data_IF_076137080263
#
_entry.id   IF_076137080263
#
_cell.length_a   1.000
_cell.length_b   1.000
_cell.length_c   1.000
_cell.angle_alpha   90.00
_cell.angle_beta   90.00
_cell.angle_gamma   90.00
#
_symmetry.space_group_name_H-M   'P 1'
#
loop_
_entity.id
_entity.type
_entity.pdbx_description
1 polymer ?
#
# COMPACT_ATOMS: atom_id res chain seq x y z
N UNK A 1 9.87 15.55 17.03
CA UNK A 1 10.09 15.93 15.89
C UNK A 1 8.81 16.65 14.84
N UNK A 2 7.70 16.89 15.74
CA UNK A 2 6.93 18.12 14.81
C UNK A 2 7.08 19.78 15.55
N UNK A 3 7.79 19.93 16.24
CA UNK A 3 8.30 21.05 16.80
C UNK A 3 9.57 21.49 16.18
N UNK A 4 10.33 20.32 15.97
CA UNK A 4 12.07 20.43 15.01
C UNK A 4 11.44 20.59 13.43
N UNK A 5 10.84 20.25 13.19
CA UNK A 5 10.63 20.47 11.78
C UNK A 5 11.13 19.15 10.76
N UNK A 6 12.41 18.93 11.53
CA UNK A 6 13.03 18.23 10.94
C UNK A 6 13.77 16.52 11.24
N UNK A 7 14.09 15.68 10.01
CA UNK A 7 14.23 14.29 10.75
C UNK A 7 15.41 14.07 11.29
N UNK A 8 15.04 13.03 12.25
CA UNK A 8 16.48 12.66 13.29
C UNK A 8 17.63 11.74 12.05
N UNK A 9 18.73 12.56 12.74
CA UNK A 9 20.06 12.06 11.61
C UNK A 9 20.02 10.32 12.06
N UNK A 10 19.58 9.70 12.99
CA UNK A 10 19.84 8.17 13.11
C UNK A 10 18.99 7.74 12.54
N UNK A 11 17.96 8.24 12.43
CA UNK A 11 16.77 7.54 11.30
C UNK A 11 17.40 7.68 9.92
N UNK A 12 17.63 8.64 9.71
CA UNK A 12 18.34 8.48 7.85
C UNK A 12 19.74 7.73 7.77
N UNK A 13 20.39 7.77 9.20
CA UNK A 13 21.72 6.96 8.55
C UNK A 13 21.46 5.07 9.01
N UNK A 14 20.46 4.73 9.87
CA UNK A 14 20.20 3.35 10.04
C UNK A 14 19.48 2.80 8.40
N UNK A 15 18.38 3.80 8.01
CA UNK A 15 17.99 3.33 6.28
C UNK A 15 19.17 3.50 5.48
N UNK A 16 20.16 4.21 5.45
CA UNK A 16 20.66 4.68 4.28
C UNK A 16 21.97 3.44 4.40
N UNK A 17 22.42 2.88 5.92
CA UNK A 17 23.19 1.95 5.61
C UNK A 17 22.43 0.56 4.99
N UNK A 18 21.42 0.37 5.58
CA UNK A 18 20.37 -1.13 5.17
C UNK A 18 20.05 -1.08 3.19
N UNK A 19 20.05 0.49 2.98
CA UNK A 19 20.23 0.44 1.48
C UNK A 19 21.14 0.02 1.09
N UNK A 20 22.09 0.88 0.97
CA UNK A 20 23.90 0.86 0.66
C UNK A 20 24.11 -0.70 0.77
N UNK A 21 24.14 -1.62 1.91
CA UNK A 21 24.16 -3.03 2.16
C UNK A 21 23.40 -3.66 0.54
N UNK A 22 22.09 -3.54 0.14
CA UNK A 22 21.01 -3.84 -1.20
C UNK A 22 21.54 -3.18 -2.30
N UNK A 23 22.49 -2.54 -2.20
CA UNK A 23 22.60 -1.64 -3.38
C UNK A 23 21.73 -0.78 -4.04
N UNK A 24 20.94 -0.42 -3.37
CA UNK A 24 19.48 0.52 -3.18
C UNK A 24 19.70 1.99 -3.47
N UNK A 25 19.40 2.65 -4.39
CA UNK A 25 19.57 4.34 -3.98
C UNK A 25 19.22 4.32 -2.68
N UNK A 26 20.27 5.11 -1.87
CA UNK A 26 20.04 5.75 -0.43
C UNK A 26 18.43 6.82 -0.14
N UNK A 27 18.48 7.38 -1.47
CA UNK A 27 17.39 8.52 -1.39
C UNK A 27 16.33 8.65 -2.86
N UNK A 28 15.52 8.94 -3.12
CA UNK A 28 14.73 9.04 -4.56
C UNK A 28 16.02 9.94 -5.21
N UNK A 29 16.69 9.35 -6.26
CA UNK A 29 17.41 9.72 -7.39
C UNK A 29 16.84 11.71 -7.57
N UNK A 30 18.01 12.68 -7.28
CA UNK A 30 17.99 13.96 -8.33
C UNK A 30 18.84 14.29 -8.77
N UNK A 31 18.86 15.13 -10.05
CA UNK A 31 19.90 15.38 -10.98
C UNK A 31 19.82 17.23 -11.15
N UNK A 32 21.11 17.54 -9.88
CA UNK A 32 21.08 19.68 -10.36
C UNK A 32 21.01 19.86 -11.62
N UNK A 33 21.96 19.30 -12.16
CA UNK A 33 22.41 19.69 -13.85
C UNK A 33 22.60 18.50 -14.64
N UNK A 34 22.58 18.57 -16.25
CA UNK A 34 22.52 17.87 -17.06
C UNK A 34 21.28 16.92 -17.43
N UNK A 35 21.04 16.45 -18.49
CA UNK A 35 20.28 15.54 -19.06
C UNK A 35 19.75 14.65 -18.13
N UNK A 36 18.45 14.66 -17.84
CA UNK A 36 17.83 12.83 -17.27
C UNK A 36 16.30 12.76 -17.74
N UNK A 37 15.70 11.93 -17.39
CA UNK A 37 14.18 11.56 -17.51
C UNK A 37 13.79 10.88 -16.07
N UNK A 38 12.43 11.92 -16.41
CA UNK A 38 11.80 11.77 -14.61
C UNK A 38 10.88 10.59 -14.63
N UNK A 39 10.32 9.57 -14.06
CA UNK A 39 10.30 9.08 -13.41
C UNK A 39 8.49 9.42 -13.13
N UNK A 40 7.51 9.20 -13.39
CA UNK A 40 6.15 9.59 -13.28
C UNK A 40 5.24 8.70 -12.36
N UNK A 41 5.71 7.56 -12.20
CA UNK A 41 4.66 6.25 -11.17
C UNK A 41 4.41 6.70 -10.16
N UNK A 42 5.34 7.68 -8.77
CA UNK A 42 4.80 7.71 -7.71
C UNK A 42 5.39 9.17 -7.31
N UNK A 43 5.28 9.90 -5.93
CA UNK A 43 5.79 10.66 -5.79
C UNK A 43 7.08 10.99 -5.52
N UNK A 44 7.89 10.42 -5.98
CA UNK A 44 9.20 10.34 -5.67
C UNK A 44 9.86 10.93 -6.76
N UNK A 45 8.96 10.81 -8.27
CA UNK A 45 9.40 11.50 -9.64
C UNK A 45 10.94 11.51 -9.24
N UNK A 46 11.60 10.49 -9.44
CA UNK A 46 13.10 10.28 -9.58
C UNK A 46 13.49 11.10 -11.01
N UNK A 47 14.78 11.34 -10.71
CA UNK A 47 15.25 12.38 -11.90
C UNK A 47 16.36 11.36 -12.16
N UNK A 48 16.43 10.47 -13.36
CA UNK A 48 17.58 9.53 -13.71
C UNK A 48 18.17 9.53 -14.98
N UNK A 49 19.59 9.80 -15.24
CA UNK A 49 20.92 9.69 -15.77
C UNK A 49 20.28 8.92 -16.60
N UNK A 50 21.09 8.42 -17.60
CA UNK A 50 21.37 7.26 -18.39
C UNK A 50 21.57 5.86 -17.87
N UNK A 51 21.08 4.74 -17.55
CA UNK A 51 21.55 3.34 -17.04
C UNK A 51 21.60 3.98 -15.59
N UNK A 52 20.92 4.70 -15.17
CA UNK A 52 20.32 5.27 -13.74
C UNK A 52 19.17 4.21 -12.96
N UNK A 53 18.93 4.10 -11.72
CA UNK A 53 17.82 2.98 -10.82
C UNK A 53 16.85 4.01 -10.23
N UNK A 54 15.86 4.12 -10.52
CA UNK A 54 15.06 4.64 -9.63
C UNK A 54 14.71 4.15 -8.16
N UNK A 55 14.34 4.79 -6.89
CA UNK A 55 14.51 4.44 -5.50
C UNK A 55 13.97 2.86 -4.98
N UNK A 56 12.76 2.82 -6.25
CA UNK A 56 11.87 1.22 -5.61
C UNK A 56 12.90 0.56 -6.56
N UNK A 57 13.76 0.56 -7.09
CA UNK A 57 15.03 -0.60 -7.53
C UNK A 57 14.39 -1.15 -9.00
N UNK A 58 12.96 -0.47 -9.42
CA UNK A 58 12.31 -1.16 -10.59
C UNK A 58 12.65 -0.41 -11.96
N UNK A 59 12.56 0.75 -12.07
CA UNK A 59 12.65 1.85 -12.67
C UNK A 59 13.48 2.14 -13.44
N UNK A 60 14.02 2.49 -14.24
CA UNK A 60 15.99 3.07 -15.20
C UNK A 60 15.13 3.72 -16.29
N UNK A 61 16.28 4.90 -16.58
CA UNK A 61 16.60 5.46 -17.80
C UNK A 61 17.47 4.91 -18.93
N UNK A 62 16.87 4.15 -19.88
CA UNK A 62 17.66 3.46 -20.98
C UNK A 62 16.91 4.16 -22.43
N UNK A 63 18.25 4.40 -23.11
CA UNK A 63 17.97 4.83 -24.36
C UNK A 63 17.19 6.60 -23.99
N UNK A 64 17.38 6.86 -23.06
CA UNK A 64 16.68 8.27 -22.77
C UNK A 64 15.50 7.97 -22.77
N UNK A 65 14.98 6.73 -22.46
CA UNK A 65 13.67 6.45 -22.27
C UNK A 65 13.48 5.94 -20.73
N UNK A 66 12.43 6.22 -19.91
CA UNK A 66 12.11 5.54 -18.73
C UNK A 66 11.20 3.64 -19.35
N UNK A 67 11.78 2.84 -19.11
CA UNK A 67 11.89 1.88 -18.17
C UNK A 67 11.47 0.50 -17.48
N UNK A 68 10.39 -0.31 -17.71
CA UNK A 68 10.53 -0.87 -16.44
C UNK A 68 11.31 -1.82 -16.87
N UNK A 69 11.99 -2.60 -15.73
CA UNK A 69 13.49 -3.26 -16.05
C UNK A 69 13.33 -4.66 -16.36
N UNK A 70 12.05 -5.15 -15.80
CA UNK A 70 11.59 -6.44 -16.52
C UNK A 70 10.54 -6.79 -17.53
N UNK A 71 10.48 -5.68 -18.00
CA UNK A 71 9.16 -5.57 -19.42
C UNK A 71 7.86 -5.62 -18.75
N UNK A 72 6.82 -5.08 -19.21
CA UNK A 72 5.99 -5.21 -19.24
C UNK A 72 4.94 -6.10 -19.00
N UNK A 73 5.20 -7.67 -19.47
CA UNK A 73 4.37 -9.13 -19.43
C UNK A 73 5.09 -9.59 -18.34
N UNK A 74 6.22 -8.68 -17.29
CA UNK A 74 6.67 -9.89 -16.20
C UNK A 74 6.64 -9.18 -15.13
N UNK A 75 6.54 -9.62 -13.37
CA UNK A 75 6.77 -8.83 -12.42
C UNK A 75 7.91 -9.48 -11.46
N UNK A 76 8.29 -8.77 -10.15
CA UNK A 76 9.43 -9.13 -9.62
C UNK A 76 7.86 -9.42 -8.03
N UNK A 77 8.45 -10.77 -8.15
CA UNK A 77 7.84 -10.93 -6.62
C UNK A 77 7.01 -12.52 -6.39
N UNK A 78 6.44 -12.57 -6.37
CA UNK A 78 5.61 -14.15 -5.99
C UNK A 78 3.72 -14.12 -5.66
N UNK A 79 3.09 -14.83 -6.03
CA UNK A 79 1.77 -15.32 -5.51
C UNK A 79 1.33 -16.53 -5.10
N UNK A 80 0.34 -16.53 -4.36
CA UNK A 80 -0.35 -17.94 -3.56
C UNK A 80 -1.69 -17.60 -3.52
N UNK A 81 -1.96 -18.56 -2.88
CA UNK A 81 -3.45 -18.80 -2.82
C UNK A 81 -4.18 -18.68 -1.48
N UNK A 82 -4.82 -18.05 -1.17
CA UNK A 82 -5.17 -17.34 0.28
C UNK A 82 -6.33 -17.74 0.52
N UNK A 83 -6.99 -18.92 1.64
CA UNK A 83 -8.46 -18.99 1.76
C UNK A 83 -8.98 -18.08 2.45
N UNK A 84 -10.35 -17.77 2.13
CA UNK A 84 -11.38 -17.09 2.75
C UNK A 84 -11.53 -18.14 4.06
N UNK A 85 -11.90 -17.45 5.28
CA UNK A 85 -12.10 -15.50 5.36
C UNK A 85 -9.97 -15.54 5.19
N UNK A 86 -9.68 -14.08 4.44
CA UNK A 86 -8.48 -14.10 4.54
C UNK A 86 -7.90 -13.19 5.34
N UNK A 87 -6.64 -12.66 5.93
CA UNK A 87 -6.05 -11.77 6.84
C UNK A 87 -5.76 -10.37 6.09
N UNK A 88 -7.20 -10.08 5.35
CA UNK A 88 -6.55 -8.79 4.51
C UNK A 88 -6.79 -7.70 5.67
N UNK A 89 -6.39 -6.41 5.71
CA UNK A 89 -6.15 -5.54 6.23
C UNK A 89 -7.75 -4.52 6.38
N UNK A 90 -8.12 -4.62 5.30
CA UNK A 90 -9.43 -4.51 5.05
C UNK A 90 -10.76 -5.63 5.24
N UNK A 91 -10.50 -6.34 6.07
CA UNK A 91 -11.25 -7.72 6.83
C UNK A 91 -12.49 -7.60 7.33
N UNK A 92 -12.87 -6.11 8.33
CA UNK A 92 -14.43 -5.75 8.63
C UNK A 92 -15.08 -5.35 7.62
N UNK A 93 -14.73 -5.13 6.73
CA UNK A 93 -15.39 -4.52 5.09
C UNK A 93 -15.25 -5.32 3.98
N UNK A 94 -14.16 -6.24 4.06
CA UNK A 94 -14.16 -6.79 3.21
C UNK A 94 -15.34 -7.93 2.24
N UNK A 95 -15.46 -7.31 0.88
CA UNK A 95 -16.71 -8.62 0.67
C UNK A 95 -16.35 -9.95 0.54
N UNK A 96 -15.49 -10.64 0.47
CA UNK A 96 -15.35 -12.17 0.75
C UNK A 96 -15.60 -12.57 2.38
N UNK A 97 -15.33 -11.69 3.26
CA UNK A 97 -15.11 -11.95 4.87
C UNK A 97 -16.59 -11.79 4.91
N UNK A 98 -17.38 -10.69 4.45
CA UNK A 98 -18.92 -10.23 5.00
C UNK A 98 -19.65 -10.45 4.38
N UNK A 99 -19.76 -10.72 2.76
CA UNK A 99 -21.04 -11.35 1.97
C UNK A 99 -21.35 -9.34 1.41
N UNK A 100 -20.64 -8.41 1.83
CA UNK A 100 -20.71 -6.70 1.67
C UNK A 100 -20.83 -6.60 0.28
N UNK A 101 -22.11 -6.39 -0.87
CA UNK A 101 -22.20 -6.97 -2.05
C UNK A 101 -22.44 -7.59 -2.93
N UNK A 102 -23.25 -8.57 -1.75
CA UNK A 102 -24.18 -9.99 -2.65
C UNK A 102 -25.37 -9.20 -3.32
N UNK A 103 -25.58 -9.79 -4.23
CA UNK A 103 -25.02 -10.73 -4.75
C UNK A 103 -23.85 -10.23 -6.18
N UNK A 104 -23.97 -9.39 -6.34
CA UNK A 104 -23.44 -8.60 -7.61
C UNK A 104 -21.73 -8.88 -7.02
N UNK A 105 -21.50 -9.04 -6.09
CA UNK A 105 -19.46 -9.10 -6.09
C UNK A 105 -19.31 -9.93 -4.89
N UNK A 106 -20.12 -10.76 -4.57
CA UNK A 106 -19.73 -12.10 -3.63
C UNK A 106 -20.23 -13.31 -4.22
N UNK A 107 -20.11 -14.16 -3.52
CA UNK A 107 -20.57 -15.79 -4.10
C UNK A 107 -21.40 -16.18 -3.42
N UNK A 108 -21.70 -15.64 -2.10
CA UNK A 108 -22.08 -15.81 -0.87
C UNK A 108 -22.86 -14.59 0.20
N UNK A 109 -23.60 -14.77 0.78
CA UNK A 109 -24.29 -13.51 1.58
C UNK A 109 -23.71 -13.80 2.72
N UNK A 110 -22.87 -14.24 2.99
CA UNK A 110 -21.61 -14.19 3.94
C UNK A 110 -19.97 -14.34 3.87
N UNK A 111 -18.93 -15.17 4.74
CA UNK A 111 -18.30 -15.41 4.24
C UNK A 111 -18.34 -16.51 2.86
N UNK A 112 -16.52 -16.26 2.32
CA UNK A 112 -16.96 -17.06 1.06
C UNK A 112 -16.09 -18.16 1.23
N UNK A 113 -16.10 -19.24 1.86
CA UNK A 113 -15.59 -20.21 2.46
C UNK A 113 -15.34 -21.20 1.25
N UNK A 114 -14.19 -22.00 0.92
CA UNK A 114 -13.72 -22.81 0.26
C UNK A 114 -13.60 -22.31 -1.44
N UNK A 115 -13.59 -20.91 -1.21
CA UNK A 115 -13.01 -19.93 -2.08
C UNK A 115 -11.65 -19.30 -1.80
N UNK A 116 -10.96 -18.51 -3.27
CA UNK A 116 -9.71 -17.99 -2.30
C UNK A 116 -9.28 -16.38 -3.23
N UNK A 117 -8.27 -15.44 -2.30
CA UNK A 117 -7.68 -14.77 -2.99
C UNK A 117 -6.51 -15.28 -3.42
N UNK A 118 -6.03 -14.86 -4.55
CA UNK A 118 -4.91 -14.66 -5.79
C UNK A 118 -4.14 -13.37 -4.90
N UNK A 119 -3.26 -13.73 -3.76
CA UNK A 119 -2.33 -12.87 -3.13
C UNK A 119 -1.28 -12.63 -4.18
N UNK A 120 -1.17 -11.50 -4.11
CA UNK A 120 0.10 -11.08 -5.14
C UNK A 120 1.49 -10.28 -4.66
N UNK A 121 2.26 -10.88 -3.84
CA UNK A 121 3.27 -10.18 -3.33
C UNK A 121 4.04 -9.73 -4.21
N UNK A 122 4.49 -8.11 -4.43
CA UNK A 122 5.51 -7.45 -5.26
C UNK A 122 6.72 -7.13 -4.66
N UNK A 123 7.87 -7.27 -5.25
CA UNK A 123 9.21 -6.85 -4.61
C UNK A 123 9.60 -5.52 -5.16
N UNK A 124 10.26 -4.72 -4.17
CA UNK A 124 10.20 -3.06 -4.84
C UNK A 124 8.83 -2.43 -3.90
N UNK A 125 9.28 -0.62 -3.69
CA UNK A 125 8.78 -0.03 -2.89
C UNK A 125 8.92 1.44 -3.58
N UNK A 126 7.57 2.23 -3.43
CA UNK A 126 8.21 3.66 -2.99
C UNK A 126 8.30 4.37 -1.92
N UNK A 127 8.29 3.51 -0.37
CA UNK A 127 8.88 3.75 0.71
C UNK A 127 9.75 2.96 1.09
N UNK A 128 10.66 3.76 2.36
CA UNK A 128 11.69 2.64 3.00
C UNK A 128 11.16 2.65 4.60
N UNK A 129 10.00 2.06 4.77
CA UNK A 129 9.99 2.25 6.19
C UNK A 129 10.34 1.88 7.04
N UNK A 130 10.71 2.28 8.38
CA UNK A 130 11.97 1.41 9.22
C UNK A 130 11.08 0.38 10.03
N UNK A 131 9.63 0.54 9.99
CA UNK A 131 8.99 -0.75 10.86
C UNK A 131 8.40 -1.85 9.46
N UNK A 132 8.91 -1.66 7.92
CA UNK A 132 8.47 -2.72 7.26
C UNK A 132 8.22 -4.14 7.60
N UNK A 133 7.45 -5.01 7.96
CA UNK A 133 6.98 -6.35 8.45
C UNK A 133 6.99 -7.11 6.95
N UNK A 134 7.16 -6.79 5.80
CA UNK A 134 7.37 -7.02 4.36
C UNK A 134 8.55 -6.47 3.91
N UNK A 135 10.20 -6.07 4.71
CA UNK A 135 11.15 -5.60 4.13
C UNK A 135 11.71 -6.72 3.24
N UNK A 136 12.04 -8.39 3.11
CA UNK A 136 11.92 -8.35 2.12
C UNK A 136 11.57 -8.64 0.64
N UNK A 137 10.80 -7.36 0.25
CA UNK A 137 10.81 -6.92 -0.83
C UNK A 137 11.69 -5.87 -1.31
N UNK A 138 12.30 -5.39 -0.48
CA UNK A 138 13.27 -4.52 -0.83
C UNK A 138 14.69 -5.66 -1.19
N UNK A 139 14.91 -6.86 -0.47
CA UNK A 139 15.98 -7.94 -0.84
C UNK A 139 15.66 -8.22 -2.64
N UNK A 140 14.56 -8.27 -3.04
CA UNK A 140 14.20 -9.03 -4.34
C UNK A 140 14.14 -7.62 -5.02
N UNK A 141 14.07 -6.59 -4.63
CA UNK A 141 14.39 -5.19 -5.78
C UNK A 141 15.87 -5.43 -5.87
N UNK A 142 16.71 -5.99 -4.89
CA UNK A 142 18.36 -5.70 -4.56
C UNK A 142 18.79 -6.73 -5.53
N UNK A 143 18.21 -7.94 -5.39
CA UNK A 143 18.68 -9.19 -6.64
C UNK A 143 18.33 -8.52 -7.82
N UNK A 144 17.08 -7.77 -8.35
CA UNK A 144 16.89 -7.30 -9.17
C UNK A 144 17.71 -6.70 -10.04
N UNK A 145 18.10 -5.45 -9.29
CA UNK A 145 19.58 -4.65 -9.48
C UNK A 145 20.59 -5.22 -10.10
N UNK A 146 21.12 -6.40 -8.75
CA UNK A 146 22.22 -6.96 -9.16
C UNK A 146 22.08 -8.23 -10.41
N UNK A 147 21.06 -8.44 -10.98
CA UNK A 147 20.63 -9.17 -12.23
C UNK A 147 20.75 -10.44 -11.48
N UNK A 148 20.11 -10.97 -10.53
CA UNK A 148 19.70 -12.41 -9.73
C UNK A 148 18.33 -12.69 -9.92
N UNK A 149 17.52 -11.93 -9.94
CA UNK A 149 16.06 -12.16 -9.77
C UNK A 149 15.44 -13.74 -9.94
N UNK A 150 15.20 -13.88 -8.95
CA UNK A 150 14.66 -15.78 -9.03
C UNK A 150 13.29 -15.67 -8.86
N UNK A 151 12.56 -14.25 -8.25
CA UNK A 151 11.34 -14.65 -8.16
C UNK A 151 10.66 -13.54 -9.05
N UNK A 152 10.40 -13.95 -10.11
CA UNK A 152 9.50 -13.10 -11.57
C UNK A 152 8.69 -14.54 -11.96
N UNK A 153 7.66 -13.40 -12.25
CA UNK A 153 6.42 -14.48 -12.57
C UNK A 153 5.70 -13.69 -14.12
N UNK A 154 5.48 -13.98 -14.95
CA UNK A 154 4.55 -13.42 -15.80
C UNK A 154 3.16 -12.87 -15.87
N UNK A 155 2.50 -11.87 -16.82
CA UNK A 155 1.03 -11.61 -16.42
C UNK A 155 0.62 -12.83 -17.14
N UNK A 156 0.79 -13.77 -17.93
CA UNK A 156 0.05 -14.91 -18.43
C UNK A 156 -0.39 -15.89 -17.47
N UNK A 157 0.56 -16.32 -16.72
CA UNK A 157 0.34 -17.03 -15.42
C UNK A 157 -0.10 -16.59 -14.56
N UNK A 158 -0.51 -14.93 -14.25
CA UNK A 158 -1.14 -14.55 -12.77
C UNK A 158 -2.66 -14.49 -13.38
N UNK A 159 -2.36 -14.27 -14.69
CA UNK A 159 -4.13 -14.14 -15.50
C UNK A 159 -4.52 -15.51 -15.37
N UNK A 160 -4.52 -16.62 -16.38
CA UNK A 160 -3.96 -18.16 -15.98
C UNK A 160 -4.78 -18.68 -14.48
N UNK A 161 -3.98 -18.33 -13.60
CA UNK A 161 -4.51 -18.40 -12.08
C UNK A 161 -5.64 -17.35 -11.21
N UNK A 162 -6.08 -16.26 -11.47
CA UNK A 162 -6.84 -16.15 -11.16
C UNK A 162 -8.55 -15.48 -11.47
N UNK A 163 -8.23 -16.52 -13.29
CA UNK A 163 -9.52 -17.65 -13.72
C UNK A 163 -10.10 -19.03 -13.23
N UNK A 164 -9.13 -19.26 -12.73
CA UNK A 164 -9.73 -20.81 -11.73
C UNK A 164 -10.70 -20.28 -11.11
N UNK A 165 -11.79 -20.79 -11.22
CA UNK A 165 -13.75 -20.88 -10.70
C UNK A 165 -13.17 -20.40 -9.25
N UNK A 166 -12.57 -20.94 -8.23
CA UNK A 166 -12.70 -21.33 -6.85
C UNK A 166 -11.68 -19.82 -6.32
N UNK A 167 -10.71 -18.91 -7.63
CA UNK A 167 -10.63 -17.49 -7.12
C UNK A 167 -11.52 -16.43 -7.24
N UNK A 168 -12.03 -15.86 -6.33
CA UNK A 168 -12.72 -14.75 -6.45
C UNK A 168 -12.44 -13.14 -6.13
N UNK A 169 -10.83 -13.16 -5.63
CA UNK A 169 -10.48 -12.09 -6.01
C UNK A 169 -9.06 -12.26 -6.06
N UNK A 170 -8.29 -10.91 -6.44
CA UNK A 170 -6.74 -10.65 -6.90
C UNK A 170 -6.06 -9.31 -5.79
N UNK A 171 -5.86 -9.50 -4.79
CA UNK A 171 -5.32 -8.94 -4.06
C UNK A 171 -3.81 -8.56 -4.40
N UNK A 172 -3.53 -7.16 -4.71
CA UNK A 172 -1.73 -6.53 -5.24
C UNK A 172 -1.42 -5.98 -3.50
N UNK A 173 -0.40 -6.56 -3.14
CA UNK A 173 0.50 -6.11 -1.98
C UNK A 173 1.93 -6.60 -2.19
N UNK A 174 2.45 -6.19 -1.06
CA UNK A 174 3.86 -7.03 -0.38
C UNK A 174 4.77 -5.58 -0.24
N UNK A 175 5.42 -5.38 -0.97
CA UNK A 175 6.42 -3.82 -1.34
C UNK A 175 4.84 -2.84 -1.40
N UNK A 176 4.43 -2.63 -2.59
CA UNK A 176 3.90 -1.57 -3.02
C UNK A 176 3.36 -2.27 -4.51
N UNK A 177 2.08 -2.22 -4.89
CA UNK A 177 1.77 -2.16 -5.90
C UNK A 177 2.33 -1.34 -7.19
N UNK A 178 2.26 0.23 -6.56
CA UNK A 178 2.75 1.18 -7.05
C UNK A 178 3.95 1.28 -8.29
N UNK A 179 4.81 1.06 -7.57
CA UNK A 179 5.97 0.26 -9.09
C UNK A 179 5.76 -0.70 -10.05
N UNK A 180 4.90 -1.80 -9.72
CA UNK A 180 4.27 -2.70 -10.66
C UNK A 180 3.16 -2.09 -11.27
N UNK A 181 2.62 -0.81 -11.06
CA UNK A 181 0.97 -0.68 -11.76
C UNK A 181 1.10 -1.20 -13.33
N UNK A 182 1.73 -0.34 -13.78
CA UNK A 182 1.26 -1.37 -15.24
C UNK A 182 1.46 -2.57 -15.94
N UNK A 183 2.12 -3.86 -15.07
CA UNK A 183 1.95 -5.13 -15.21
C UNK A 183 0.77 -5.21 -14.29
N UNK A 184 -0.10 -4.73 -13.19
CA UNK A 184 -0.90 -4.54 -12.53
C UNK A 184 -2.45 -5.10 -12.96
N UNK A 185 -2.38 -3.28 -13.80
CA UNK A 185 -3.21 -3.08 -14.18
C UNK A 185 -3.52 -3.80 -15.41
N UNK A 186 -2.93 -4.44 -16.37
CA UNK A 186 -2.88 -5.00 -17.37
C UNK A 186 -3.22 -6.45 -17.31
N UNK A 187 -2.66 -7.10 -16.07
CA UNK A 187 -3.55 -8.10 -15.37
C UNK A 187 -4.98 -7.97 -15.23
N UNK A 188 -4.73 -7.03 -14.38
CA UNK A 188 -6.31 -7.17 -13.80
C UNK A 188 -7.48 -6.71 -15.15
N UNK A 189 -7.09 -6.04 -16.07
CA UNK A 189 -8.02 -5.90 -17.23
C UNK A 189 -8.29 -7.39 -18.09
N UNK A 190 -7.18 -7.89 -18.17
CA UNK A 190 -7.08 -9.04 -18.84
C UNK A 190 -8.00 -10.43 -18.21
N UNK A 191 -8.05 -10.57 -16.55
CA UNK A 191 -8.91 -11.42 -15.57
C UNK A 191 -10.50 -10.86 -15.86
N UNK A 192 -10.47 -9.38 -15.77
CA UNK A 192 -12.42 -8.70 -16.19
C UNK A 192 -12.59 -9.20 -17.15
N UNK A 193 -11.80 -9.11 -18.30
CA UNK A 193 -12.46 -9.10 -19.50
C UNK A 193 -12.65 -10.83 -19.72
N UNK A 194 -11.84 -11.67 -19.07
CA UNK A 194 -11.77 -13.46 -19.63
C UNK A 194 -12.68 -13.58 -18.44
N UNK A 195 -13.31 -13.23 -17.64
CA UNK A 195 -13.87 -13.54 -16.02
C UNK A 195 -14.96 -14.44 -16.46
N UNK A 196 -15.38 -14.41 -17.71
CA UNK A 196 -16.74 -14.78 -18.58
C UNK A 196 -18.34 -14.80 -17.35
N UNK A 197 -18.10 -13.42 -16.40
CA UNK A 197 -19.21 -12.65 -15.31
C UNK A 197 -19.01 -13.72 -14.25
N UNK A 198 -18.40 -14.54 -14.17
CA UNK A 198 -17.76 -14.79 -13.07
C UNK A 198 -17.70 -13.57 -11.96
N UNK A 199 -17.72 -13.39 -10.64
CA UNK A 199 -16.99 -12.89 -9.32
C UNK A 199 -15.61 -12.69 -9.20
N UNK A 200 -14.73 -11.98 -9.56
CA UNK A 200 -13.29 -11.64 -9.92
C UNK A 200 -13.27 -10.51 -9.39
N UNK A 201 -12.98 -9.94 -7.94
CA UNK A 201 -12.63 -8.57 -7.27
C UNK A 201 -11.63 -8.16 -7.59
N UNK A 202 -10.77 -7.13 -7.70
CA UNK A 202 -9.33 -6.49 -8.06
C UNK A 202 -9.38 -5.40 -7.34
N UNK A 203 -8.23 -6.05 -6.20
CA UNK A 203 -8.12 -5.45 -4.65
C UNK A 203 -6.58 -4.71 -4.59
N UNK A 204 -6.24 -3.62 -4.02
CA UNK A 204 -4.77 -3.21 -3.93
C UNK A 204 -4.74 -2.78 -2.60
N UNK A 205 -3.67 -2.83 -1.71
CA UNK A 205 -3.08 -2.62 -0.69
C UNK A 205 -1.83 -2.06 -0.80
N UNK A 206 -2.18 -0.96 -0.73
CA UNK A 206 -1.15 0.48 -1.56
C UNK A 206 -0.91 1.50 -0.08
N UNK A 207 0.24 2.13 -0.38
CA UNK A 207 0.65 2.96 0.27
C UNK A 207 -0.02 4.78 0.10
N UNK A 208 -0.81 4.24 -1.14
CA UNK A 208 -1.52 5.58 -1.81
C UNK A 208 -0.77 6.45 -2.47
N UNK A 209 0.82 6.76 -2.79
CA UNK A 209 1.68 7.26 -3.25
C UNK A 209 1.64 7.75 -4.70
N UNK A 210 1.01 6.61 -5.51
CA UNK A 210 0.90 6.82 -7.08
C UNK A 210 0.69 7.91 -7.24
N UNK A 211 1.03 8.19 -8.95
CA UNK A 211 0.57 9.34 -9.85
C UNK A 211 -0.78 8.91 -9.65
N UNK A 212 -1.36 10.15 -9.95
CA UNK A 212 -2.99 10.34 -9.70
C UNK A 212 -3.51 9.76 -10.72
N UNK A 213 -3.37 9.33 -11.94
CA UNK A 213 -3.85 9.05 -12.95
C UNK A 213 -3.68 7.33 -12.63
N UNK A 214 -2.57 6.81 -12.36
CA UNK A 214 -2.37 5.58 -12.03
C UNK A 214 -3.15 5.11 -10.90
N UNK A 215 -3.61 6.01 -10.13
CA UNK A 215 -4.38 6.10 -8.71
C UNK A 215 -5.96 5.79 -9.42
N UNK A 216 -6.21 6.26 -10.13
CA UNK A 216 -7.68 6.87 -10.91
C UNK A 216 -7.90 5.40 -11.12
N UNK A 217 -7.00 4.77 -12.29
CA UNK A 217 -7.17 3.62 -13.07
C UNK A 217 -7.56 2.81 -12.30
N UNK A 218 -6.32 2.21 -11.10
CA UNK A 218 -6.57 0.98 -9.96
C UNK A 218 -7.67 1.04 -9.27
N UNK A 219 -8.57 2.30 -8.33
CA UNK A 219 -9.84 2.58 -8.67
C UNK A 219 -10.59 2.32 -9.28
N UNK A 220 -10.57 2.49 -10.38
CA UNK A 220 -11.93 2.03 -11.62
C UNK A 220 -11.96 0.34 -11.72
N UNK A 221 -10.86 -0.10 -11.87
CA UNK A 221 -11.03 -1.31 -11.90
C UNK A 221 -11.18 -2.39 -10.26
N UNK A 222 -10.97 -1.79 -9.59
CA UNK A 222 -11.59 -1.87 -7.43
C UNK A 222 -13.16 -1.56 -8.01
N UNK A 223 -13.73 -0.58 -8.43
CA UNK A 223 -15.01 0.14 -8.56
C UNK A 223 -15.93 -0.96 -9.61
N UNK A 224 -15.47 -1.06 -10.54
CA UNK A 224 -15.92 -2.30 -11.17
C UNK A 224 -16.60 -3.40 -10.94
N UNK A 225 -15.37 -4.34 -10.26
CA UNK A 225 -14.89 -5.78 -9.86
C UNK A 225 -15.79 -5.67 -8.43
N UNK A 226 -16.41 -4.69 -7.87
CA UNK A 226 -16.15 -4.99 -6.18
C UNK A 226 -15.11 -5.11 -5.68
N UNK A 227 -14.13 -4.55 -5.73
CA UNK A 227 -12.88 -4.97 -4.77
C UNK A 227 -12.69 -3.57 -4.09
N UNK A 228 -11.88 -3.10 -3.39
CA UNK A 228 -11.24 -2.28 -2.58
C UNK A 228 -9.96 -1.94 -2.56
N UNK A 229 -9.88 -0.53 -2.87
CA UNK A 229 -8.56 0.10 -2.73
C UNK A 229 -8.17 0.87 -1.47
N UNK A 230 -7.73 -0.23 -0.61
CA UNK A 230 -6.77 0.01 0.52
C UNK A 230 -5.87 1.07 0.73
N UNK A 231 -5.77 1.81 1.17
CA UNK A 231 -4.40 2.96 1.54
C UNK A 231 -3.92 2.93 2.62
N UNK A 232 -2.75 2.83 3.02
CA UNK A 232 -1.71 2.94 3.93
C UNK A 232 -1.56 4.50 4.60
N UNK A 233 -2.07 5.39 5.20
CA UNK A 233 -1.63 6.15 5.65
C UNK A 233 -0.56 6.09 6.77
N UNK A 234 0.63 6.52 6.79
CA UNK A 234 1.57 6.57 7.90
C UNK A 234 1.43 7.29 9.03
N UNK A 235 1.49 8.84 8.60
CA UNK A 235 1.43 9.67 9.71
C UNK A 235 0.52 10.71 9.04
N UNK A 236 0.19 11.72 9.67
CA UNK A 236 -0.40 13.16 9.33
C UNK A 236 0.97 14.51 8.59
N UNK A 237 1.43 14.84 10.09
CA UNK A 237 2.68 15.27 10.08
C UNK A 237 3.79 15.07 9.21
N UNK A 238 4.19 15.90 8.26
CA UNK A 238 5.31 15.49 7.06
C UNK A 238 6.36 15.21 7.62
N UNK A 239 6.87 16.00 8.81
CA UNK A 239 8.61 15.23 9.63
C UNK A 239 8.11 14.09 9.99
N UNK A 240 6.96 13.33 10.53
CA UNK A 240 6.77 11.62 11.00
C UNK A 240 6.85 11.20 9.98
N UNK A 241 6.06 11.52 8.89
CA UNK A 241 6.25 10.56 8.00
C UNK A 241 7.14 10.66 6.86
N UNK A 242 8.17 11.44 6.94
CA UNK A 242 9.41 11.67 6.13
C UNK A 242 10.42 10.33 7.30
N UNK A 243 10.44 10.91 8.47
CA UNK A 243 11.19 9.91 9.50
C UNK A 243 10.89 8.66 9.29
N UNK A 244 9.58 8.14 9.19
CA UNK A 244 8.85 6.63 9.18
C UNK A 244 9.27 5.75 8.10
N UNK A 245 9.33 6.96 6.91
CA UNK A 245 9.27 6.27 5.36
C UNK A 245 10.34 6.79 4.39
N UNK A 246 10.99 7.64 5.08
CA UNK A 246 12.54 8.23 4.07
C UNK A 246 12.53 8.81 2.61
N UNK A 247 11.20 9.35 2.34
CA UNK A 247 10.45 10.45 1.30
C UNK A 247 10.20 11.44 1.44
N UNK A 248 10.03 12.31 0.95
CA UNK A 248 9.91 13.97 1.24
C UNK A 248 8.10 13.92 1.61
N UNK A 249 8.26 13.68 3.53
CA UNK A 249 7.22 14.31 3.67
C UNK A 249 5.91 14.83 3.13
N UNK A 250 6.35 16.25 3.00
CA UNK A 250 5.23 17.00 2.60
C UNK A 250 4.61 16.87 1.39
N UNK A 251 5.48 16.45 0.12
CA UNK A 251 5.06 15.98 -0.94
C UNK A 251 4.00 14.80 -0.69
N UNK A 252 4.21 13.72 -0.05
CA UNK A 252 3.61 12.54 0.45
C UNK A 252 2.24 12.59 1.38
N UNK A 253 2.03 13.32 1.90
CA UNK A 253 1.18 14.06 2.80
C UNK A 253 0.04 14.38 1.38
N UNK A 254 0.55 15.69 0.82
CA UNK A 254 -0.29 16.32 -0.14
C UNK A 254 -0.47 14.91 -1.13
N UNK A 255 0.20 14.46 -1.77
CA UNK A 255 -0.48 13.46 -2.36
C UNK A 255 -1.22 12.57 -2.21
N UNK A 256 -1.54 11.84 -0.72
CA UNK A 256 -2.16 10.90 0.04
C UNK A 256 -3.32 11.91 -0.05
N UNK A 257 -3.97 12.98 0.23
CA UNK A 257 -4.43 13.45 0.81
C UNK A 257 -5.24 13.68 -1.10
N UNK A 258 -4.71 13.98 -1.52
CA UNK A 258 -4.97 14.20 -3.54
C UNK A 258 -5.77 12.85 -3.54
N UNK A 259 -5.13 11.56 -3.75
CA UNK A 259 -5.52 10.40 -3.81
C UNK A 259 -6.74 9.84 -3.06
N UNK A 260 -6.78 10.03 -2.05
CA UNK A 260 -7.87 9.32 -0.59
C UNK A 260 -8.87 10.31 -1.52
N UNK A 261 -9.16 11.44 -1.64
CA UNK A 261 -10.75 12.28 -2.64
C UNK A 261 -10.71 12.26 -3.67
N UNK A 262 -10.09 11.92 -4.75
CA UNK A 262 -10.19 11.01 -5.88
C UNK A 262 -10.55 9.86 -5.92
N UNK A 263 -10.11 8.96 -4.89
CA UNK A 263 -10.62 7.50 -4.68
C UNK A 263 -12.03 7.48 -4.03
N UNK A 264 -12.32 8.37 -3.34
CA UNK A 264 -13.71 8.69 -2.70
C UNK A 264 -14.48 9.66 -3.88
N UNK A 265 -14.27 10.51 -4.61
CA UNK A 265 -15.37 10.59 -5.32
C UNK A 265 -15.81 9.39 -6.78
N UNK A 266 -14.86 8.50 -6.66
CA UNK A 266 -15.95 7.42 -7.35
C UNK A 266 -16.85 6.53 -6.53
N UNK A 267 -16.67 6.66 -5.06
CA UNK A 267 -17.34 5.69 -4.15
C UNK A 267 -18.80 5.91 -4.46
N UNK A 268 -19.49 7.82 -4.82
CA UNK A 268 -20.77 7.58 -4.92
C UNK A 268 -21.34 6.38 -6.49
N UNK A 269 -20.76 5.98 -7.33
CA UNK A 269 -20.98 5.18 -8.23
C UNK A 269 -20.77 3.68 -7.96
N UNK A 270 -20.76 3.48 -6.31
CA UNK A 270 -20.98 2.40 -5.71
C UNK A 270 -20.92 2.36 -4.10
N UNK A 271 -22.30 1.88 -3.46
CA UNK A 271 -22.33 2.36 -2.19
C UNK A 271 -21.45 0.72 -1.43
N UNK A 272 -21.96 -0.43 -2.05
CA UNK A 272 -21.38 -1.51 -0.87
C UNK A 272 -20.48 -2.74 -2.40
N UNK A 273 -20.32 -3.27 -2.37
CA UNK A 273 -18.91 -2.81 -1.25
C UNK A 273 -18.13 -1.97 -0.47
N UNK A 274 -17.44 -1.21 0.62
CA UNK A 274 -16.54 0.19 0.37
C UNK A 274 -15.62 -0.11 -0.75
N UNK A 275 -15.30 1.26 -1.70
CA UNK A 275 -14.16 1.14 -2.44
C UNK A 275 -12.92 1.56 -2.17
N UNK A 276 -12.78 2.69 -0.49
CA UNK A 276 -11.96 2.73 -0.31
C UNK A 276 -11.82 2.62 1.27
N UNK A 277 -10.77 2.03 1.29
CA UNK A 277 -10.28 1.68 3.14
C UNK A 277 -9.02 2.76 2.90
N UNK A 278 -8.89 3.06 4.27
CA UNK A 278 -7.45 3.86 5.00
C UNK A 278 -6.89 2.77 6.06
N UNK A 279 -5.78 3.01 6.25
CA UNK A 279 -5.32 2.26 7.55
C UNK A 279 -4.18 3.05 7.79
N UNK A 280 -4.05 2.86 9.21
CA UNK A 280 -2.58 3.66 10.11
C UNK A 280 -2.01 2.80 11.30
N UNK A 281 -0.88 2.75 10.66
CA UNK A 281 -0.10 1.60 12.36
C UNK A 281 0.29 2.29 13.18
N UNK A 282 -0.57 2.03 14.54
CA UNK A 282 0.01 2.94 15.73
C UNK A 282 1.20 2.94 15.92
N UNK A 283 2.22 3.21 15.89
CA UNK A 283 3.56 3.04 16.16
C UNK A 283 4.18 4.12 16.95
N UNK A 284 4.07 2.91 18.58
CA UNK A 284 4.86 3.93 19.19
C UNK A 284 5.68 5.13 19.20
N UNK A 285 5.31 6.68 20.39
CA UNK A 285 5.96 7.12 20.28
C UNK A 285 5.84 8.06 18.78
N UNK A 286 5.67 7.89 17.91
CA UNK A 286 5.50 8.32 16.77
C UNK A 286 4.20 8.53 15.86
N UNK A 287 3.46 7.48 15.90
CA UNK A 287 1.83 8.21 15.61
C UNK A 287 1.14 7.79 16.62
N UNK A 288 1.05 9.19 17.54
CA UNK A 288 0.07 9.40 18.86
C UNK A 288 -1.35 9.67 18.47
N UNK A 289 -2.53 10.02 19.23
CA UNK A 289 -3.40 10.52 19.62
C UNK A 289 -4.01 11.41 18.51
N UNK A 290 -3.03 12.41 18.28
CA UNK A 290 -2.69 13.57 17.62
C UNK A 290 -3.25 13.77 15.84
N UNK A 291 -1.69 12.89 15.46
CA UNK A 291 -2.08 12.02 14.26
C UNK A 291 -3.16 11.12 13.82
N UNK A 292 -3.45 10.34 14.57
CA UNK A 292 -4.85 9.25 14.13
C UNK A 292 -5.96 10.60 13.84
N UNK A 293 -6.29 11.33 15.31
CA UNK A 293 -7.40 13.07 14.96
C UNK A 293 -7.35 13.61 13.95
N UNK A 294 -6.12 14.32 13.53
CA UNK A 294 -5.96 14.46 12.35
C UNK A 294 -5.78 14.25 10.65
N UNK A 295 -5.73 12.68 10.90
CA UNK A 295 -6.25 12.00 9.58
C UNK A 295 -7.73 11.73 9.74
N UNK A 296 -8.40 11.11 10.64
CA UNK A 296 -9.71 11.09 10.91
C UNK A 296 -10.50 12.18 10.70
N UNK A 297 -10.18 13.57 11.34
CA UNK A 297 -11.17 14.56 10.75
C UNK A 297 -10.94 15.05 9.55
N UNK A 298 -9.95 14.49 8.77
CA UNK A 298 -9.65 14.55 7.26
C UNK A 298 -10.73 13.99 6.57
N UNK A 299 -10.65 12.82 7.12
CA UNK A 299 -11.01 11.23 5.92
C UNK A 299 -13.06 12.14 6.53
N UNK A 300 -13.31 12.18 7.81
CA UNK A 300 -14.59 12.42 8.25
C UNK A 300 -14.82 13.82 6.91
N UNK A 301 -13.96 14.75 6.95
CA UNK A 301 -14.31 16.13 6.04
C UNK A 301 -14.47 15.93 4.65
N UNK A 302 -13.62 14.35 4.12
CA UNK A 302 -13.94 13.84 2.87
C UNK A 302 -15.32 13.00 2.53
N UNK A 303 -15.27 12.21 3.50
CA UNK A 303 -16.27 11.00 3.49
C UNK A 303 -16.90 10.35 4.76
N UNK A 304 -17.52 10.90 5.98
CA UNK A 304 -17.08 10.28 7.09
C UNK A 304 -17.96 8.87 7.09
N UNK A 305 -18.24 8.28 6.03
CA UNK A 305 -18.31 6.87 5.84
C UNK A 305 -17.54 5.95 4.96
N UNK A 306 -16.10 6.06 5.18
CA UNK A 306 -14.50 5.73 4.75
C UNK A 306 -14.49 4.74 5.99
N UNK A 307 -14.15 3.49 5.72
CA UNK A 307 -14.27 2.71 6.85
C UNK A 307 -12.03 2.98 7.28
N UNK A 308 -12.15 3.15 8.46
CA UNK A 308 -10.72 3.51 8.98
C UNK A 308 -10.00 2.70 10.02
N UNK A 309 -9.20 1.82 9.79
CA UNK A 309 -8.50 0.75 10.36
C UNK A 309 -7.43 0.83 11.16
N UNK A 310 -7.14 1.27 12.73
CA UNK A 310 -6.19 1.01 13.48
C UNK A 310 -5.52 -0.10 13.90
N UNK A 311 -4.28 -0.24 13.11
CA UNK A 311 -3.27 -1.39 13.27
C UNK A 311 -2.71 -1.36 14.47
N UNK A 312 -2.50 -2.58 15.15
CA UNK A 312 -1.85 -2.04 16.19
C UNK A 312 0.14 -2.67 15.50
N UNK A 313 0.78 -2.15 15.75
CA UNK A 313 1.83 -2.17 15.99
C UNK A 313 2.78 -3.50 16.08
N UNK A 314 3.72 -4.43 15.15
CA UNK A 314 4.42 -5.17 16.21
C UNK A 314 6.55 -4.70 15.43
N UNK A 315 7.19 -5.05 16.61
CA UNK A 315 8.96 -4.49 16.39
C UNK A 315 9.04 -5.53 15.05
N UNK A 316 9.65 -5.29 14.35
CA UNK A 316 10.38 -5.52 13.35
C UNK A 316 11.18 -4.83 12.18
N UNK A 317 12.34 -5.37 11.69
CA UNK A 317 12.74 -4.77 10.51
C UNK A 317 14.01 -3.92 11.24
N UNK A 318 13.79 -2.41 11.68
CA UNK A 318 14.50 -1.50 11.92
C UNK A 318 14.25 -0.94 13.03
N UNK A 319 13.10 -0.83 13.50
CA UNK A 319 12.73 -0.74 14.62
C UNK A 319 11.85 -1.92 15.64
N UNK A 320 12.85 -2.66 15.76
CA UNK A 320 12.98 -3.73 17.10
C UNK A 320 12.68 -3.50 18.69
N UNK A 321 13.26 -2.16 19.15
CA UNK A 321 13.67 -1.41 19.85
C UNK A 321 12.34 -0.91 20.89
N UNK A 322 11.33 -0.97 20.27
CA UNK A 322 9.98 -0.13 20.38
C UNK A 322 8.82 -1.33 20.78
N UNK A 323 8.06 -1.11 21.61
CA UNK A 323 7.18 -1.82 22.47
C UNK A 323 5.80 -2.23 21.39
N UNK A 324 5.35 -3.10 21.74
CA UNK A 324 3.82 -3.42 20.61
C UNK A 324 3.05 -2.12 21.14
N UNK A 325 1.58 -1.52 19.93
CA UNK A 325 1.14 -0.47 20.16
C UNK A 325 -0.01 -1.34 22.20
N UNK A 326 -0.22 0.06 22.82
CA UNK A 326 -0.76 -0.62 23.55
C UNK A 326 -1.93 -0.84 23.50
N UNK A 327 -2.86 -1.23 24.81
CA UNK A 327 -4.29 -1.42 24.62
C UNK A 327 -4.73 0.12 24.90
N UNK A 328 -4.18 0.66 25.57
CA UNK A 328 -4.58 2.12 26.42
C UNK A 328 -4.89 2.84 24.69
N UNK A 329 -3.75 3.00 24.17
CA UNK A 329 -3.21 3.93 22.90
C UNK A 329 -4.18 3.16 21.97
N UNK A 330 -4.74 1.91 21.59
CA UNK A 330 -5.43 1.71 20.26
C UNK A 330 -6.84 2.34 20.92
N UNK A 331 -7.20 2.10 22.32
CA UNK A 331 -8.53 2.22 22.77
C UNK A 331 -8.60 3.84 22.21
N UNK A 332 -8.37 4.66 22.91
CA UNK A 332 -8.13 6.06 22.92
C UNK A 332 -8.10 6.44 21.38
N UNK A 333 -7.27 6.10 20.67
CA UNK A 333 -7.05 6.26 19.28
C UNK A 333 -8.59 5.72 18.42
N UNK A 334 -9.25 4.96 18.54
CA UNK A 334 -10.57 4.46 18.14
C UNK A 334 -11.35 5.36 18.70
N UNK A 335 -11.55 5.70 19.75
CA UNK A 335 -12.47 6.68 20.50
C UNK A 335 -12.58 8.22 19.70
N UNK A 336 -11.13 8.82 19.77
CA UNK A 336 -11.09 9.91 18.79
C UNK A 336 -11.16 9.81 17.42
N UNK A 337 -10.83 8.84 16.28
CA UNK A 337 -11.12 8.44 15.12
C UNK A 337 -12.94 8.72 15.05
N UNK A 338 -13.83 8.28 15.73
CA UNK A 338 -15.31 7.96 16.13
C UNK A 338 -15.79 9.84 16.20
N UNK A 339 -14.94 10.08 17.25
CA UNK A 339 -15.09 11.38 17.97
C UNK A 339 -14.97 12.31 16.97
N UNK A 340 -14.25 12.30 15.89
CA UNK A 340 -13.72 13.16 14.78
C UNK A 340 -14.73 12.88 13.17
N UNK A 341 -15.98 11.73 13.75
CA UNK A 341 -16.89 11.94 13.06
C UNK A 341 -17.27 10.93 12.00
N UNK A 342 -16.01 9.46 11.92
CA UNK A 342 -15.76 8.42 11.00
C UNK A 342 -16.73 7.53 11.49
N UNK A 343 -17.77 7.10 10.69
CA UNK A 343 -19.05 6.09 10.99
C UNK A 343 -18.02 4.45 11.17
N UNK A 344 -17.42 3.76 10.45
CA UNK A 344 -16.62 2.93 10.55
C UNK A 344 -15.37 2.86 11.18
N UNK A 345 -15.10 2.95 11.99
CA UNK A 345 -13.70 2.87 13.00
C UNK A 345 -13.02 0.82 13.61
N UNK A 346 -12.48 0.77 12.92
CA UNK A 346 -12.08 -0.81 13.66
C UNK A 346 -10.33 -0.69 13.82
N UNK A 347 -10.33 -1.45 15.49
CA UNK A 347 -8.94 -2.24 15.71
C UNK A 347 -8.54 -3.50 14.85
N UNK A 348 -7.14 -3.54 14.10
CA UNK A 348 -6.84 -4.18 13.47
C UNK A 348 -5.67 -5.01 14.21
N UNK A 349 -5.10 -6.51 13.58
CA UNK A 349 -4.31 -7.14 14.35
C UNK A 349 -3.96 -7.09 16.57
N UNK A 350 -5.21 -7.26 16.91
CA UNK A 350 -5.60 -6.69 18.42
C UNK A 350 -4.80 -8.10 18.82
N UNK A 351 -4.28 -8.83 18.83
CA UNK A 351 -3.90 -9.98 19.26
C UNK A 351 -2.28 -9.30 19.41
N UNK A 352 -1.58 -8.12 19.01
CA UNK A 352 -0.60 -7.44 18.88
C UNK A 352 -0.88 -6.56 20.40
N UNK A 353 -1.99 -6.37 20.45
CA UNK A 353 -1.74 -5.02 22.09
C UNK A 353 -1.28 -5.59 23.39
N UNK A 354 -0.64 -4.62 23.88
CA UNK A 354 0.04 -5.06 24.76
C UNK A 354 -0.51 -4.19 26.26
N UNK A 355 0.26 -3.99 27.17
CA UNK A 355 -0.28 -3.00 28.02
C UNK A 355 1.40 -2.61 28.82
N UNK A 356 1.90 -2.28 28.01
CA UNK A 356 3.66 -1.50 28.18
C UNK A 356 4.01 -0.69 28.24
N UNK A 357 2.64 0.17 27.50
CA UNK A 357 2.73 2.10 28.11
C UNK A 357 1.31 2.78 28.20
N UNK A 358 1.17 3.59 28.43
CA UNK A 358 -0.01 4.44 28.31
C UNK A 358 0.15 5.96 27.34
N UNK A 359 -0.88 6.54 27.19
CA UNK A 359 -0.81 7.38 26.16
C UNK A 359 -1.62 8.78 26.93
#
# INVERSE_FOLDING_TARGET
LRSLGEVPEFSRAKRARFRDSLGLPIKPPRVGEGVFRQCNICVNECQLREGEVGFCGLWSNVGGSMRFRLGLDKALGLWYLDPHPTNCVAGPVCPANTGRGYPKYTKTPGVEVGYYNLAVFFGGCSLDCLFCQNYEHKELASESVKGRGRRIFSLKELVETALSPEVTCVCYFGGDPGPHSPHAIAASREILKNSGGQVKRVCWETNGLQNPAIMREMARLSLESGGIVKIDWKAWSPAIYEALTGVNGVKAVERLKHNVRLVSELRSLREEPPLLVVSTLLVPGYVDLREVENIATYLASVDPGIPYILLAFHPTHLMRDLPTTSYDHAIKALKIARDSGLREVYIGNEWLLSKSYTV
#
